data_IF_577625369949
#
_entry.id   IF_577625369949
#
_cell.length_a   1.000
_cell.length_b   1.000
_cell.length_c   1.000
_cell.angle_alpha   90.00
_cell.angle_beta   90.00
_cell.angle_gamma   90.00
#
_symmetry.space_group_name_H-M   'P 1'
#
loop_
_entity.id
_entity.type
_entity.pdbx_description
1 polymer ?
#
# COMPACT_ATOMS: atom_id res chain seq x y z
N UNK A 1 18.32 38.78 -10.85
CA UNK A 1 16.63 38.03 -10.99
C UNK A 1 16.61 37.64 -9.94
N UNK A 2 16.65 37.84 -8.76
CA UNK A 2 16.05 36.72 -7.24
C UNK A 2 15.47 36.11 -7.52
N UNK A 3 16.04 34.44 -8.38
CA UNK A 3 15.06 33.49 -8.68
C UNK A 3 14.30 33.07 -7.05
N UNK A 4 13.06 33.10 -6.93
CA UNK A 4 11.99 32.45 -6.15
C UNK A 4 13.05 31.08 -5.49
N UNK A 5 13.39 31.09 -4.25
CA UNK A 5 13.86 29.77 -4.13
C UNK A 5 12.79 28.61 -4.96
N UNK A 6 13.00 27.40 -5.08
CA UNK A 6 12.12 26.44 -5.75
C UNK A 6 11.46 26.00 -4.26
N UNK A 7 10.05 25.65 -4.80
CA UNK A 7 8.95 25.44 -3.86
C UNK A 7 8.98 24.30 -3.18
N UNK A 8 9.60 23.48 -4.24
CA UNK A 8 10.67 22.29 -3.48
C UNK A 8 11.42 22.01 -3.41
N UNK A 9 12.04 20.63 -2.71
CA UNK A 9 13.45 20.24 -1.82
C UNK A 9 14.38 19.08 -3.20
N UNK A 10 15.65 19.34 -3.29
CA UNK A 10 16.16 18.45 -3.66
C UNK A 10 17.03 17.62 -2.94
N UNK A 11 16.87 16.17 -2.93
CA UNK A 11 17.60 15.28 -2.49
C UNK A 11 18.57 14.56 -3.49
N UNK A 12 19.87 14.31 -2.68
CA UNK A 12 20.85 14.04 -3.75
C UNK A 12 21.42 12.76 -3.12
N UNK A 13 20.79 11.40 -3.33
CA UNK A 13 22.16 10.34 -2.62
C UNK A 13 22.01 9.22 -3.34
N UNK A 14 22.87 8.18 -3.83
CA UNK A 14 23.71 7.12 -4.22
C UNK A 14 22.88 7.55 -5.75
N UNK A 15 23.66 8.35 -6.10
CA UNK A 15 23.86 9.12 -7.32
C UNK A 15 22.24 9.43 -8.36
N UNK A 16 21.23 9.31 -7.43
CA UNK A 16 19.77 10.21 -7.99
C UNK A 16 19.47 11.56 -7.45
N UNK A 17 18.88 11.97 -7.63
CA UNK A 17 18.32 13.51 -7.55
C UNK A 17 16.66 13.16 -7.86
N UNK A 18 16.27 13.71 -6.13
CA UNK A 18 15.00 13.41 -6.17
C UNK A 18 14.65 14.91 -5.42
N UNK A 19 13.26 15.11 -6.44
CA UNK A 19 12.09 16.35 -6.06
C UNK A 19 11.16 15.96 -5.03
N UNK A 20 11.45 16.41 -4.17
CA UNK A 20 10.45 16.36 -2.98
C UNK A 20 9.85 17.97 -2.43
N UNK A 21 8.62 17.49 -1.30
CA UNK A 21 8.28 18.40 -1.51
C UNK A 21 8.55 18.91 0.09
N UNK A 22 8.78 19.83 0.48
CA UNK A 22 9.87 20.11 1.51
C UNK A 22 8.69 20.24 3.21
N UNK A 23 8.87 19.37 4.27
CA UNK A 23 7.51 19.15 5.25
C UNK A 23 8.77 19.13 6.21
N UNK A 24 8.18 19.82 7.64
CA UNK A 24 9.19 19.69 8.88
C UNK A 24 8.23 19.09 9.32
N UNK A 25 8.66 18.10 10.15
CA UNK A 25 7.67 17.63 11.59
C UNK A 25 7.85 18.18 12.50
N UNK A 26 6.80 18.47 13.58
CA UNK A 26 6.95 19.24 14.72
C UNK A 26 7.55 17.85 16.22
N UNK A 27 7.99 17.00 15.72
CA UNK A 27 7.84 15.83 16.78
C UNK A 27 8.10 14.79 16.20
N UNK A 28 9.34 14.05 15.99
CA UNK A 28 9.81 13.00 15.78
C UNK A 28 9.79 12.15 17.26
N UNK A 29 9.55 10.66 16.58
CA UNK A 29 9.54 9.63 17.32
C UNK A 29 10.61 9.18 17.79
N UNK A 30 11.13 7.88 18.85
CA UNK A 30 11.86 7.20 18.95
C UNK A 30 12.56 6.26 17.76
N UNK A 31 11.40 5.17 17.50
CA UNK A 31 11.49 4.40 16.12
C UNK A 31 12.01 5.26 14.63
N UNK A 32 11.52 6.81 14.80
CA UNK A 32 11.86 7.73 13.37
C UNK A 32 13.11 8.00 13.21
N UNK A 33 13.98 8.28 14.90
CA UNK A 33 15.12 8.81 14.68
C UNK A 33 16.10 7.80 14.00
N UNK A 34 15.75 5.98 14.00
CA UNK A 34 16.34 5.11 13.19
C UNK A 34 16.67 5.50 12.05
N UNK A 35 15.90 6.28 11.31
CA UNK A 35 15.57 6.83 9.96
C UNK A 35 16.91 7.09 8.97
N UNK A 36 17.47 6.63 8.00
CA UNK A 36 18.71 6.70 7.13
C UNK A 36 18.48 6.92 5.66
N UNK A 37 18.10 7.86 5.36
CA UNK A 37 17.78 8.28 3.56
C UNK A 37 18.73 7.60 3.05
N UNK A 38 19.59 7.25 3.05
CA UNK A 38 20.54 6.94 2.18
C UNK A 38 20.89 5.26 2.01
N UNK A 39 21.17 5.08 3.58
CA UNK A 39 21.04 3.24 3.82
C UNK A 39 20.11 2.68 3.03
N UNK A 40 18.91 3.33 3.52
CA UNK A 40 17.04 2.82 2.94
C UNK A 40 17.58 2.98 1.32
N UNK A 41 17.31 3.96 0.51
CA UNK A 41 17.55 4.09 -0.76
C UNK A 41 18.77 2.95 -1.42
N UNK A 42 19.83 2.91 -0.61
CA UNK A 42 20.92 1.91 -1.25
C UNK A 42 20.43 0.17 -1.12
N UNK A 43 19.27 0.11 -0.03
CA UNK A 43 18.96 -1.46 0.79
C UNK A 43 18.00 -1.09 -0.67
N UNK A 44 16.89 -0.47 -0.97
CA UNK A 44 15.86 -0.86 -1.94
C UNK A 44 16.67 -0.46 -3.43
N UNK A 45 17.88 0.20 -3.59
CA UNK A 45 18.43 0.24 -4.77
C UNK A 45 18.76 -1.43 -5.23
N UNK A 46 19.45 -2.02 -4.45
CA UNK A 46 20.19 -3.17 -4.44
C UNK A 46 19.64 -4.42 -4.44
N UNK A 47 18.00 -4.14 -3.73
CA UNK A 47 17.10 -5.29 -3.35
C UNK A 47 15.92 -5.23 -4.03
N UNK A 48 15.37 -4.34 -4.80
CA UNK A 48 14.12 -4.54 -5.45
C UNK A 48 13.43 -5.58 -5.98
N UNK A 49 14.58 -6.14 -6.67
CA UNK A 49 14.44 -6.79 -7.68
C UNK A 49 13.85 -8.24 -6.62
N UNK A 50 14.52 -8.48 -5.64
CA UNK A 50 14.27 -9.73 -4.42
C UNK A 50 12.36 -9.79 -4.44
N UNK A 51 12.15 -8.55 -4.31
CA UNK A 51 10.10 -8.24 -4.44
C UNK A 51 10.12 -9.69 -5.33
N UNK A 52 10.39 -9.99 -6.72
CA UNK A 52 10.32 -10.78 -7.95
C UNK A 52 9.78 -12.11 -7.29
N UNK A 53 11.18 -12.64 -6.86
CA UNK A 53 11.63 -13.65 -6.20
C UNK A 53 10.87 -14.12 -4.95
N UNK A 54 10.24 -13.22 -3.64
CA UNK A 54 10.16 -13.16 -2.92
C UNK A 54 8.37 -13.47 -3.26
N UNK A 55 7.61 -12.82 -4.30
CA UNK A 55 6.50 -13.40 -4.99
C UNK A 55 6.53 -14.59 -5.56
N UNK A 56 7.45 -14.75 -6.40
CA UNK A 56 7.14 -16.35 -6.82
C UNK A 56 7.35 -17.12 -5.77
N UNK A 57 8.44 -17.18 -4.99
CA UNK A 57 8.33 -18.23 -3.68
C UNK A 57 7.11 -18.31 -2.56
N UNK A 58 5.82 -17.05 -2.64
CA UNK A 58 5.36 -16.93 -2.42
C UNK A 58 4.13 -17.56 -2.95
N UNK A 59 4.08 -17.24 -3.81
CA UNK A 59 3.16 -18.15 -4.79
C UNK A 59 3.17 -19.77 -4.40
N UNK A 60 4.38 -20.06 -4.85
CA UNK A 60 4.58 -21.74 -4.58
C UNK A 60 4.55 -22.53 -3.61
N UNK A 61 4.92 -21.26 -2.15
CA UNK A 61 4.75 -21.67 -0.84
C UNK A 61 3.06 -21.74 -0.65
N UNK A 62 2.19 -21.01 -0.61
CA UNK A 62 0.64 -21.01 -0.56
C UNK A 62 0.18 -21.86 -1.26
N UNK A 63 0.77 -22.78 -2.80
CA UNK A 63 0.13 -24.20 -3.54
C UNK A 63 0.89 -25.40 -2.71
N UNK A 64 2.10 -25.53 -2.04
CA UNK A 64 2.66 -26.47 -1.39
C UNK A 64 1.46 -26.49 -0.08
N UNK A 65 0.59 -25.38 0.87
CA UNK A 65 0.80 -25.38 1.88
C UNK A 65 -0.91 -25.96 1.76
N UNK A 66 -1.26 -25.50 0.84
CA UNK A 66 -2.97 -25.71 0.12
C UNK A 66 -2.39 -27.34 0.13
N UNK A 67 -1.78 -27.80 -0.87
CA UNK A 67 -1.60 -29.73 -0.67
C UNK A 67 -1.41 -30.03 0.69
N UNK A 68 -0.46 -29.36 1.39
CA UNK A 68 -0.10 -30.31 2.53
C UNK A 68 -1.43 -29.94 3.38
N UNK A 69 -2.59 -28.53 3.52
CA UNK A 69 -3.40 -28.90 4.13
C UNK A 69 -4.82 -30.01 3.92
N UNK A 70 -4.77 -30.48 2.56
CA UNK A 70 -5.89 -31.59 1.88
C UNK A 70 -6.12 -32.15 2.66
N UNK A 71 -5.30 -33.19 3.02
CA UNK A 71 -5.33 -34.33 4.09
C UNK A 71 -5.41 -33.59 5.80
N UNK A 72 -5.67 -32.70 6.17
CA UNK A 72 -5.61 -31.83 7.45
C UNK A 72 -6.91 -31.51 7.70
N UNK A 73 -7.11 -31.05 9.12
CA UNK A 73 -8.68 -30.75 9.48
C UNK A 73 -7.77 -29.38 9.52
N UNK A 74 -9.08 -28.24 9.16
CA UNK A 74 -8.91 -26.75 9.76
C UNK A 74 -8.27 -26.10 11.14
N UNK A 75 -7.30 -25.42 11.36
CA UNK A 75 -6.80 -25.44 12.60
C UNK A 75 -7.14 -23.89 13.16
N UNK A 76 -7.22 -24.19 14.49
CA UNK A 76 -8.31 -23.44 15.22
C UNK A 76 -7.00 -22.23 15.73
N UNK A 77 -6.78 -20.86 14.75
CA UNK A 77 -5.45 -20.03 15.11
C UNK A 77 -6.06 -18.61 15.35
N UNK A 78 -7.42 -18.93 16.34
CA UNK A 78 -8.13 -17.69 16.65
C UNK A 78 -7.40 -16.51 17.52
N UNK A 79 -6.28 -17.16 18.55
CA UNK A 79 -5.71 -15.78 18.97
C UNK A 79 -4.49 -15.20 18.75
N UNK A 80 -4.07 -15.93 17.43
CA UNK A 80 -3.08 -15.90 16.81
C UNK A 80 -3.03 -15.16 15.76
N UNK A 81 -4.89 -14.77 14.80
CA UNK A 81 -5.32 -14.28 13.99
C UNK A 81 -5.41 -12.92 14.88
N UNK A 82 -6.17 -12.30 15.79
CA UNK A 82 -6.54 -11.56 16.78
C UNK A 82 -5.04 -10.38 16.84
N UNK A 83 -4.12 -11.16 17.61
CA UNK A 83 -2.71 -10.29 17.45
C UNK A 83 -2.22 -10.02 15.85
N UNK A 84 -2.31 -11.10 15.12
CA UNK A 84 -1.81 -10.49 14.04
C UNK A 84 -2.66 -9.31 13.36
N UNK A 85 -4.10 -9.52 13.17
CA UNK A 85 -4.90 -8.57 12.09
C UNK A 85 -5.06 -7.21 13.55
N UNK A 86 -4.53 -7.65 15.08
CA UNK A 86 -4.78 -6.36 15.53
C UNK A 86 -3.52 -5.81 15.45
N UNK A 87 -2.29 -6.31 15.32
CA UNK A 87 -0.72 -5.66 15.31
C UNK A 87 -1.41 -5.15 13.98
N UNK A 88 -1.07 -5.61 12.69
CA UNK A 88 -1.30 -4.89 11.59
C UNK A 88 -2.71 -3.09 11.28
N UNK A 89 -3.69 -3.48 12.27
CA UNK A 89 -4.14 -2.33 12.46
C UNK A 89 -3.50 -1.11 12.96
N UNK A 90 -3.03 -1.73 14.14
CA UNK A 90 -2.34 -0.32 15.15
C UNK A 90 -1.23 0.11 14.14
N UNK A 91 -0.25 -1.05 13.54
CA UNK A 91 0.34 -0.27 12.45
C UNK A 91 -0.40 0.25 11.71
N UNK A 92 -1.40 0.23 11.20
CA UNK A 92 -1.55 0.81 9.73
C UNK A 92 -2.53 1.95 10.30
N UNK A 93 -3.22 2.43 11.22
CA UNK A 93 -3.54 3.25 12.57
C UNK A 93 -2.42 4.45 12.82
N UNK A 94 -1.26 3.64 13.35
CA UNK A 94 -0.62 4.84 13.45
C UNK A 94 0.24 5.43 12.15
N UNK A 95 0.67 4.55 11.59
CA UNK A 95 1.11 4.71 9.97
C UNK A 95 -0.03 5.95 8.97
N UNK A 96 -1.25 5.82 9.34
CA UNK A 96 -2.07 6.68 8.81
C UNK A 96 -2.08 7.92 9.79
N UNK A 97 -1.74 8.05 10.75
CA UNK A 97 -1.74 9.66 11.63
C UNK A 97 -0.30 9.95 11.39
N UNK A 98 0.59 9.28 11.10
CA UNK A 98 1.80 9.71 11.32
C UNK A 98 2.38 10.42 9.75
N UNK A 99 2.06 9.48 8.55
CA UNK A 99 2.10 9.61 7.43
C UNK A 99 0.69 10.59 7.00
N UNK A 100 -0.07 10.76 7.55
CA UNK A 100 -1.26 11.67 7.47
C UNK A 100 -0.95 13.27 7.45
N UNK A 101 0.11 13.45 8.15
CA UNK A 101 0.60 14.56 8.76
C UNK A 101 1.11 15.67 7.24
N UNK A 102 2.09 14.67 7.00
CA UNK A 102 2.85 15.38 5.67
C UNK A 102 2.10 15.52 4.32
N UNK A 103 0.71 14.26 4.54
CA UNK A 103 -0.06 14.15 3.23
C UNK A 103 -1.11 15.40 3.46
N UNK A 104 -1.55 15.62 4.67
CA UNK A 104 -2.02 16.89 4.30
C UNK A 104 -1.86 17.96 3.94
N UNK A 105 -0.33 18.48 4.87
CA UNK A 105 -0.13 19.58 3.86
C UNK A 105 0.27 19.80 3.38
N UNK A 106 0.82 18.34 1.91
CA UNK A 106 1.25 18.62 0.86
C UNK A 106 -0.11 18.75 -0.04
N UNK A 107 -1.41 18.13 0.32
CA UNK A 107 -2.55 18.27 -0.80
C UNK A 107 -2.98 19.68 -0.38
N UNK A 108 -3.37 19.90 0.72
CA UNK A 108 -4.61 20.58 1.45
C UNK A 108 -3.70 21.91 1.47
N UNK A 109 -1.97 22.60 1.68
CA UNK A 109 -1.78 23.37 1.83
C UNK A 109 -0.78 23.73 0.99
N UNK A 110 -0.16 23.00 0.07
CA UNK A 110 0.64 22.97 -0.95
C UNK A 110 0.01 22.98 -2.40
N UNK A 111 -1.10 22.42 -2.45
CA UNK A 111 -2.27 21.82 -3.40
C UNK A 111 -1.49 20.68 -4.15
N UNK A 112 -2.69 20.65 -5.57
CA UNK A 112 -2.24 19.16 -5.70
C UNK A 112 -1.30 18.76 -6.15
N UNK A 113 -0.74 19.47 -7.41
CA UNK A 113 0.27 19.51 -7.89
C UNK A 113 1.61 19.21 -7.11
N UNK A 114 2.02 19.93 -6.16
CA UNK A 114 3.08 19.41 -5.29
C UNK A 114 2.81 17.84 -4.73
N UNK A 115 1.64 17.89 -4.44
CA UNK A 115 1.26 16.39 -4.03
C UNK A 115 1.03 14.99 -4.60
N UNK A 116 0.90 15.06 -6.09
CA UNK A 116 1.46 14.10 -6.77
C UNK A 116 2.90 14.47 -8.08
N UNK A 117 3.43 15.51 -7.65
CA UNK A 117 4.72 15.45 -8.21
C UNK A 117 6.13 15.61 -7.93
N UNK A 118 6.17 15.65 -6.24
CA UNK A 118 7.19 16.18 -5.90
C UNK A 118 7.01 14.88 -4.91
N UNK A 119 8.23 14.22 -3.98
CA UNK A 119 8.27 13.20 -3.94
C UNK A 119 8.15 13.72 -2.30
N UNK A 120 7.96 12.43 -1.09
CA UNK A 120 7.58 12.76 0.30
C UNK A 120 9.39 13.30 0.62
N UNK A 121 9.17 14.48 1.53
CA UNK A 121 10.65 14.54 2.14
C UNK A 121 11.15 13.42 2.71
N UNK A 122 12.78 13.20 1.71
CA UNK A 122 13.43 11.96 2.15
C UNK A 122 14.03 12.13 4.20
N UNK A 123 14.08 13.41 4.47
CA UNK A 123 14.73 13.22 6.19
C UNK A 123 13.75 13.17 6.90
N UNK A 124 12.04 13.21 6.24
CA UNK A 124 11.36 13.18 7.92
C UNK A 124 10.28 11.85 8.05
N UNK A 125 9.92 12.02 9.18
CA UNK A 125 9.21 10.96 9.93
C UNK A 125 8.06 10.10 8.79
N UNK A 126 7.65 10.88 7.57
CA UNK A 126 7.08 10.36 6.29
C UNK A 126 7.66 9.39 5.49
N UNK A 127 9.05 9.92 5.32
CA UNK A 127 9.75 8.42 4.81
C UNK A 127 9.99 7.48 5.18
N UNK A 128 10.22 7.49 6.84
CA UNK A 128 10.16 5.86 7.67
C UNK A 128 9.16 5.25 7.35
N UNK A 129 7.82 5.97 7.83
CA UNK A 129 6.04 5.08 7.22
C UNK A 129 6.59 5.05 6.11
N UNK A 130 7.06 5.40 5.26
CA UNK A 130 7.34 5.14 3.36
C UNK A 130 7.76 3.57 3.20
N UNK A 131 8.52 3.40 4.02
CA UNK A 131 9.66 2.28 4.05
C UNK A 131 9.06 1.11 4.98
N UNK A 132 8.61 1.49 6.13
CA UNK A 132 7.60 0.69 6.86
C UNK A 132 6.65 -0.36 5.63
N UNK A 133 6.14 0.97 5.12
CA UNK A 133 4.82 0.25 4.18
C UNK A 133 5.39 -0.05 3.60
N UNK A 134 6.60 -0.18 2.30
CA UNK A 134 7.13 -1.27 1.38
C UNK A 134 7.37 -2.52 2.02
N UNK A 135 7.90 -2.14 3.58
CA UNK A 135 8.64 -3.49 4.57
C UNK A 135 6.76 -4.73 4.67
N UNK A 136 5.73 -3.79 5.34
CA UNK A 136 4.89 -4.85 5.52
C UNK A 136 4.22 -5.17 4.56
N UNK A 137 3.97 -5.08 3.14
CA UNK A 137 3.80 -6.02 2.28
C UNK A 137 4.20 -7.47 2.20
N UNK A 138 5.63 -7.67 3.30
CA UNK A 138 5.81 -9.08 2.86
C UNK A 138 5.77 -9.55 4.34
N UNK A 139 5.36 -8.74 5.32
CA UNK A 139 4.23 -9.11 6.36
C UNK A 139 2.86 -9.99 6.18
N UNK A 140 2.09 -9.03 5.25
CA UNK A 140 0.78 -9.31 4.61
C UNK A 140 0.96 -10.58 4.01
N UNK A 141 1.73 -11.29 3.54
CA UNK A 141 1.52 -12.82 2.85
C UNK A 141 1.38 -13.95 4.13
N UNK A 142 1.53 -13.02 5.16
CA UNK A 142 0.84 -13.86 5.73
C UNK A 142 -0.46 -14.23 6.28
N UNK A 143 -1.33 -13.51 5.71
CA UNK A 143 -2.79 -13.13 6.04
C UNK A 143 -3.40 -14.24 4.85
N UNK A 144 -2.38 -14.71 3.58
CA UNK A 144 -2.62 -15.63 3.01
C UNK A 144 -2.96 -17.30 3.36
N UNK A 145 -1.14 -17.27 4.20
CA UNK A 145 -0.97 -18.04 5.01
C UNK A 145 -1.99 -18.46 5.96
N UNK A 146 -2.41 -17.65 6.72
CA UNK A 146 -3.69 -18.00 7.63
C UNK A 146 -4.83 -18.37 7.18
N UNK A 147 -5.45 -17.70 6.11
CA UNK A 147 -6.43 -18.41 5.10
C UNK A 147 -6.07 -19.72 4.28
N UNK A 148 -5.36 -20.57 4.22
CA UNK A 148 -4.96 -21.54 3.80
C UNK A 148 -5.15 -23.19 4.96
N UNK A 149 -4.28 -22.30 5.91
CA UNK A 149 -4.33 -23.15 7.55
C UNK A 149 -5.78 -23.15 7.91
N UNK A 150 -6.24 -22.37 7.72
CA UNK A 150 -7.80 -22.41 8.11
C UNK A 150 -8.76 -23.46 7.07
N UNK A 151 -8.62 -23.99 6.01
CA UNK A 151 -9.06 -24.00 4.42
C UNK A 151 -10.24 -23.08 4.26
N UNK A 152 -9.66 -21.97 4.15
CA UNK A 152 -10.49 -21.20 3.89
C UNK A 152 -10.18 -20.37 2.46
N UNK A 153 -11.25 -20.56 1.19
CA UNK A 153 -10.95 -20.29 0.08
C UNK A 153 -9.64 -19.26 -0.15
N UNK A 154 -8.39 -19.33 -1.08
CA UNK A 154 -7.81 -18.08 -0.93
C UNK A 154 -8.07 -17.84 -2.95
N UNK A 155 -8.79 -16.92 -3.22
CA UNK A 155 -9.27 -15.70 -4.19
C UNK A 155 -8.30 -15.72 -5.07
N UNK A 156 -8.32 -15.47 -6.82
CA UNK A 156 -7.49 -14.83 -7.23
C UNK A 156 -7.55 -13.68 -7.33
N UNK A 157 -8.54 -12.57 -6.96
CA UNK A 157 -7.68 -11.54 -6.17
C UNK A 157 -7.04 -11.02 -4.85
N UNK A 158 -7.08 -11.91 -4.19
CA UNK A 158 -6.33 -12.04 -2.63
C UNK A 158 -4.92 -11.95 -3.21
N UNK A 159 -4.93 -13.68 -3.84
CA UNK A 159 -3.16 -13.91 -3.69
C UNK A 159 -2.48 -13.37 -4.74
N UNK A 160 -2.85 -12.70 -6.06
CA UNK A 160 -2.41 -11.83 -7.21
C UNK A 160 -1.81 -10.38 -6.65
N UNK A 161 -3.17 -9.79 -5.90
CA UNK A 161 -2.65 -8.59 -5.01
C UNK A 161 -1.78 -8.70 -4.07
N UNK A 162 -1.17 -9.42 -3.67
CA UNK A 162 -0.61 -9.32 -2.63
C UNK A 162 0.51 -9.90 -2.84
N UNK A 163 1.33 -10.59 -4.19
CA UNK A 163 1.97 -10.39 -4.89
C UNK A 163 3.07 -9.28 -5.94
N UNK A 164 1.62 -8.80 -6.30
CA UNK A 164 1.28 -7.82 -7.11
C UNK A 164 1.90 -6.31 -6.29
N UNK A 165 1.47 -6.41 -5.39
CA UNK A 165 1.95 -4.99 -4.63
C UNK A 165 2.93 -4.87 -4.11
N UNK A 166 3.43 -6.42 -3.46
CA UNK A 166 4.68 -5.71 -3.14
C UNK A 166 5.96 -5.71 -3.65
N UNK A 167 5.55 -6.32 -5.42
CA UNK A 167 6.93 -5.78 -6.42
C UNK A 167 6.46 -4.44 -6.73
N UNK A 168 5.48 -3.62 -7.13
CA UNK A 168 4.80 -2.04 -7.14
C UNK A 168 5.70 -1.58 -6.10
N UNK A 169 5.32 -1.82 -4.98
CA UNK A 169 6.25 -0.71 -3.58
C UNK A 169 7.30 -1.19 -3.56
N UNK A 170 8.11 -2.03 -3.48
CA UNK A 170 9.88 -2.15 -3.72
C UNK A 170 10.59 -1.14 -4.99
N UNK A 171 9.51 -1.39 -5.93
CA UNK A 171 9.99 -0.68 -7.58
C UNK A 171 9.90 1.27 -7.11
N UNK A 172 8.52 1.19 -6.78
CA UNK A 172 8.34 2.64 -6.45
C UNK A 172 9.08 3.37 -5.20
N UNK A 173 9.73 2.22 -3.65
CA UNK A 173 10.42 2.71 -3.15
C UNK A 173 11.61 2.97 -3.60
N UNK A 174 12.50 2.59 -4.83
CA UNK A 174 13.67 2.76 -5.82
C UNK A 174 13.24 4.10 -6.37
N UNK A 175 12.39 4.58 -6.81
CA UNK A 175 12.21 5.78 -7.61
C UNK A 175 11.93 7.20 -6.62
N UNK A 176 11.66 6.94 -5.92
CA UNK A 176 10.75 7.16 -4.71
C UNK A 176 9.53 8.27 -5.28
N UNK A 177 9.07 7.57 -5.85
CA UNK A 177 7.65 8.07 -6.37
C UNK A 177 6.80 9.12 -5.98
N UNK A 178 6.66 10.45 -6.14
CA UNK A 178 5.71 11.27 -5.84
C UNK A 178 3.86 10.66 -5.74
N UNK A 179 3.99 10.30 -6.60
CA UNK A 179 2.52 9.45 -6.18
C UNK A 179 2.24 8.58 -5.42
N UNK A 180 3.53 7.98 -5.15
CA UNK A 180 3.26 7.08 -3.44
C UNK A 180 2.80 7.84 -2.55
N UNK A 181 3.14 8.86 -2.50
CA UNK A 181 2.45 9.53 -0.95
C UNK A 181 1.17 9.17 -1.43
N UNK A 182 0.34 9.70 -2.53
CA UNK A 182 -1.26 9.00 -2.22
C UNK A 182 -1.34 7.42 -2.19
N UNK A 183 -0.78 6.85 -2.81
CA UNK A 183 -0.82 5.38 -2.89
C UNK A 183 -0.75 4.47 -1.13
N UNK A 184 -0.10 4.99 -0.97
CA UNK A 184 0.74 4.83 0.73
C UNK A 184 -0.48 5.20 1.87
N UNK A 185 -0.76 6.72 1.41
CA UNK A 185 -1.57 6.94 2.66
C UNK A 185 -3.01 6.16 2.85
N UNK A 186 -3.74 6.48 1.27
CA UNK A 186 -4.85 5.94 0.89
C UNK A 186 -5.16 4.61 1.59
N UNK A 187 -3.98 3.44 1.28
CA UNK A 187 -3.46 1.88 1.93
C UNK A 187 -3.74 1.93 3.14
N UNK A 188 -2.86 3.18 3.92
CA UNK A 188 -2.58 3.05 4.95
C UNK A 188 -3.94 3.02 6.14
N UNK A 189 -4.84 4.38 5.17
CA UNK A 189 -6.41 4.65 5.70
C UNK A 189 -7.33 3.08 5.88
N UNK A 190 -7.47 2.54 4.42
CA UNK A 190 -8.31 1.72 4.41
C UNK A 190 -7.65 0.06 5.34
N UNK A 191 -6.63 0.07 5.16
CA UNK A 191 -6.35 -0.72 6.41
C UNK A 191 -6.11 -1.01 7.26
N UNK A 192 -6.40 0.08 7.97
CA UNK A 192 -6.34 0.41 9.34
C UNK A 192 -8.06 0.26 9.85
N UNK A 193 -8.98 0.57 8.67
CA UNK A 193 -10.36 -0.24 8.87
C UNK A 193 -10.31 -1.83 8.84
N UNK A 194 -9.73 -2.01 7.68
CA UNK A 194 -9.88 -3.64 7.20
C UNK A 194 -9.55 -3.79 8.16
N UNK A 195 -8.31 -4.22 8.86
CA UNK A 195 -7.31 -4.97 9.70
C UNK A 195 -8.32 -4.74 11.13
N UNK A 196 -8.23 -4.02 11.68
CA UNK A 196 -9.64 -3.72 12.86
C UNK A 196 -10.62 -4.55 12.38
N UNK A 197 -11.39 -4.75 11.42
CA UNK A 197 -12.97 -5.34 11.27
C UNK A 197 -12.17 -7.23 11.24
N UNK A 198 -10.64 -7.18 10.55
CA UNK A 198 -10.19 -8.68 10.98
C UNK A 198 -10.36 -8.79 12.28
N UNK A 199 -9.79 -8.41 12.91
CA UNK A 199 -9.51 -8.39 14.34
C UNK A 199 -10.98 -8.54 15.19
N UNK A 200 -12.01 -8.20 14.98
CA UNK A 200 -12.79 -7.86 15.59
C UNK A 200 -13.41 -9.50 14.59
N UNK A 201 -13.88 -9.51 14.47
CA UNK A 201 -14.07 -10.62 13.73
C UNK A 201 -13.39 -11.87 13.69
N UNK A 202 -12.30 -12.29 13.96
CA UNK A 202 -11.58 -13.38 14.30
C UNK A 202 -11.67 -13.65 16.04
N UNK A 203 -12.12 -12.73 16.93
CA UNK A 203 -12.46 -13.61 18.09
C UNK A 203 -14.34 -13.91 18.12
N UNK A 204 -14.69 -14.48 16.50
CA UNK A 204 -16.24 -14.75 16.40
C UNK A 204 -17.05 -13.60 16.37
N UNK A 205 -17.35 -12.29 16.59
CA UNK A 205 -18.18 -10.79 16.67
C UNK A 205 -18.37 -10.79 14.97
N UNK A 206 -19.55 -10.93 14.77
CA UNK A 206 -20.36 -10.96 13.20
C UNK A 206 -20.62 -9.26 13.19
N UNK A 207 -20.34 -8.60 12.51
CA UNK A 207 -20.65 -7.08 12.08
C UNK A 207 -21.66 -7.20 11.13
N UNK A 208 -22.60 -6.28 11.10
CA UNK A 208 -23.47 -5.34 10.41
C UNK A 208 -22.95 -5.58 9.34
N UNK A 209 -23.85 -6.32 7.82
CA UNK A 209 -23.38 -6.06 6.50
C UNK A 209 -22.76 -5.08 5.79
N UNK A 210 -23.51 -4.00 6.75
CA UNK A 210 -23.24 -2.55 6.08
C UNK A 210 -21.58 -2.42 6.46
N UNK A 211 -21.35 -2.19 7.80
CA UNK A 211 -19.96 -2.03 7.69
C UNK A 211 -18.78 -3.24 6.82
N UNK A 212 -18.85 -4.06 6.57
CA UNK A 212 -17.77 -4.94 5.34
C UNK A 212 -18.07 -4.94 3.95
N UNK A 213 -19.51 -3.98 3.72
CA UNK A 213 -19.71 -3.79 2.43
C UNK A 213 -19.26 -2.36 2.49
N UNK A 214 -18.91 -1.33 3.58
CA UNK A 214 -18.87 -0.30 3.72
C UNK A 214 -16.36 -0.22 2.86
N UNK A 215 -16.22 -1.12 3.89
CA UNK A 215 -14.84 -1.42 3.66
C UNK A 215 -14.35 -2.04 2.45
N UNK A 216 -15.05 -2.89 1.80
CA UNK A 216 -15.00 -3.26 0.26
C UNK A 216 -15.05 -1.79 -0.34
N UNK A 217 -16.30 -1.04 0.10
CA UNK A 217 -16.26 0.33 -0.68
C UNK A 217 -15.20 1.05 -0.95
N UNK A 218 -14.79 1.57 0.32
CA UNK A 218 -13.26 1.63 0.18
C UNK A 218 -12.02 1.46 -0.34
N UNK A 219 -12.09 0.24 -0.03
CA UNK A 219 -10.90 -0.43 -1.09
C UNK A 219 -11.19 -0.06 -2.66
N UNK A 220 -12.47 -0.30 -2.97
CA UNK A 220 -12.82 -0.37 -4.12
C UNK A 220 -12.50 1.53 -4.90
N UNK A 221 -12.97 2.19 -4.02
CA UNK A 221 -12.52 3.76 -4.24
C UNK A 221 -11.57 3.87 -4.04
N UNK A 222 -10.91 3.19 -3.55
CA UNK A 222 -8.68 3.75 -3.57
C UNK A 222 -8.32 3.64 -4.94
N UNK A 223 -9.02 2.28 -5.62
CA UNK A 223 -8.73 2.06 -7.20
C UNK A 223 -8.80 3.09 -8.25
N UNK A 224 -9.89 3.50 -7.90
CA UNK A 224 -10.44 4.45 -9.01
C UNK A 224 -9.44 5.57 -8.40
N UNK A 225 -9.14 6.60 -7.35
CA UNK A 225 -8.28 7.10 -7.09
C UNK A 225 -6.79 7.47 -7.41
N UNK A 226 -6.67 5.77 -7.52
CA UNK A 226 -4.81 5.25 -7.91
C UNK A 226 -5.47 5.19 -9.44
N UNK A 227 -6.05 4.65 -10.51
CA UNK A 227 -5.89 5.24 -11.52
C UNK A 227 -6.03 6.66 -11.71
N UNK A 228 -6.72 7.42 -11.11
CA UNK A 228 -7.16 9.18 -11.64
C UNK A 228 -5.85 9.66 -11.29
N UNK A 229 -4.86 9.35 -10.42
CA UNK A 229 -3.79 9.84 -10.14
C UNK A 229 -2.85 9.71 -11.61
N UNK A 230 -2.42 8.28 -11.50
CA UNK A 230 -1.80 7.99 -12.73
C UNK A 230 -1.95 8.68 -13.97
N UNK A 231 -3.30 8.31 -14.45
CA UNK A 231 -3.79 9.24 -15.38
C UNK A 231 -3.72 10.94 -15.58
N UNK A 232 -3.53 11.82 -14.36
CA UNK A 232 -3.12 12.75 -13.86
C UNK A 232 -1.59 13.13 -14.00
N UNK A 233 -0.64 12.19 -13.59
CA UNK A 233 0.48 12.13 -14.00
C UNK A 233 0.71 12.00 -15.65
N UNK A 234 0.29 11.43 -16.15
CA UNK A 234 0.90 11.24 -17.25
C UNK A 234 0.13 12.61 -17.99
N UNK A 235 -0.63 13.26 -17.84
CA UNK A 235 -0.72 14.40 -18.39
C UNK A 235 -0.03 15.39 -17.81
N UNK A 236 -0.02 15.57 -16.84
CA UNK A 236 1.07 16.60 -16.56
C UNK A 236 2.75 16.32 -17.33
N UNK A 237 3.28 15.28 -17.24
CA UNK A 237 4.19 14.40 -17.87
C UNK A 237 4.04 15.19 -19.21
N UNK A 238 2.87 14.60 -20.45
CA UNK A 238 3.18 14.75 -21.61
C UNK A 238 2.75 16.65 -21.97
N UNK A 239 2.33 17.26 -21.34
CA UNK A 239 2.48 18.26 -20.95
C UNK A 239 4.02 19.40 -20.44
N UNK A 240 5.30 18.12 -20.47
CA UNK A 240 6.60 18.81 -20.52
C UNK A 240 6.70 19.16 -18.32
N UNK A 241 5.79 19.25 -17.68
CA UNK A 241 5.88 19.65 -16.40
C UNK A 241 6.54 18.18 -15.53
N UNK A 242 7.27 19.13 -14.81
CA UNK A 242 8.45 18.24 -13.79
C UNK A 242 7.25 17.55 -12.98
N UNK A 243 7.49 15.80 -12.93
CA UNK A 243 6.74 15.29 -11.94
C UNK A 243 7.91 14.04 -11.65
N UNK A 244 8.53 14.11 -10.59
CA UNK A 244 9.13 12.51 -9.84
C UNK A 244 8.32 11.33 -10.11
N UNK A 245 8.65 11.11 -11.13
CA UNK A 245 8.01 9.64 -11.35
C UNK A 245 8.79 9.18 -12.27
N UNK A 246 9.13 7.77 -13.03
CA UNK A 246 9.21 7.63 -14.77
C UNK A 246 8.41 7.02 -15.12
N UNK A 247 8.66 6.94 -16.73
CA UNK A 247 7.50 6.53 -17.36
C UNK A 247 7.10 4.74 -17.05
N UNK A 248 8.20 3.91 -16.79
CA UNK A 248 8.01 2.89 -16.42
C UNK A 248 7.47 2.12 -15.45
N UNK A 249 7.58 3.25 -14.08
CA UNK A 249 6.54 3.21 -13.11
C UNK A 249 5.58 3.67 -13.16
N UNK A 250 5.28 4.43 -13.59
CA UNK A 250 4.08 5.40 -14.05
C UNK A 250 3.18 4.13 -14.96
N UNK A 251 3.75 3.54 -15.95
CA UNK A 251 3.10 2.41 -16.63
C UNK A 251 2.95 0.99 -15.86
N UNK A 252 3.64 0.56 -14.85
CA UNK A 252 3.25 0.07 -13.94
C UNK A 252 2.21 0.19 -12.96
N UNK A 253 2.23 1.41 -12.35
CA UNK A 253 2.00 1.66 -11.28
C UNK A 253 -0.28 1.78 -11.96
N UNK A 254 -0.27 2.20 -13.21
CA UNK A 254 -1.39 2.63 -13.81
C UNK A 254 -2.20 0.60 -14.41
N UNK A 255 -1.14 -0.20 -14.58
CA UNK A 255 -1.51 -1.11 -15.38
C UNK A 255 -1.99 -2.19 -13.78
N UNK A 256 -1.44 -2.15 -12.80
CA UNK A 256 -1.81 -2.30 -11.41
C UNK A 256 -2.95 -2.10 -11.13
N UNK A 257 -3.12 -0.72 -10.38
CA UNK A 257 -4.24 -0.07 -10.25
C UNK A 257 -5.49 -0.33 -11.27
N UNK A 258 -5.46 -0.17 -12.55
CA UNK A 258 -6.23 -0.38 -13.66
C UNK A 258 -6.77 -2.13 -12.97
N UNK A 259 -5.89 -2.80 -13.08
CA UNK A 259 -6.24 -4.71 -12.79
C UNK A 259 -7.12 -4.36 -11.43
N UNK A 260 -6.89 -4.47 -10.84
CA UNK A 260 -7.37 -3.81 -9.41
C UNK A 260 -8.36 -3.41 -9.54
N UNK A 261 -8.69 -2.63 -10.18
CA UNK A 261 -9.63 -1.77 -10.08
C UNK A 261 -11.07 -2.31 -10.73
N UNK A 262 -10.63 -3.01 -11.97
CA UNK A 262 -11.34 -4.61 -12.27
C UNK A 262 -12.09 -5.44 -11.60
N UNK A 263 -11.03 -6.38 -10.91
CA UNK A 263 -11.40 -7.20 -9.59
C UNK A 263 -11.68 -7.00 -8.42
N UNK A 264 -11.53 -6.01 -7.80
CA UNK A 264 -12.55 -5.27 -6.69
C UNK A 264 -13.61 -5.02 -7.08
N UNK A 265 -14.18 -3.79 -8.25
CA UNK A 265 -15.49 -4.01 -8.78
C UNK A 265 -16.72 -5.06 -9.17
N UNK A 266 -15.82 -6.01 -9.68
CA UNK A 266 -16.24 -7.18 -9.98
C UNK A 266 -16.24 -8.12 -8.56
N UNK A 267 -15.21 -7.97 -7.85
CA UNK A 267 -15.57 -8.74 -6.24
C UNK A 267 -17.05 -7.89 -5.61
N UNK A 268 -16.60 -6.32 -5.45
CA UNK A 268 -17.85 -5.39 -4.91
C UNK A 268 -19.32 -6.01 -5.60
N UNK A 269 -19.42 -6.60 -6.77
CA UNK A 269 -21.11 -6.37 -7.60
C UNK A 269 -21.41 -7.84 -7.43
N UNK A 270 -20.52 -9.06 -6.99
CA UNK A 270 -20.62 -10.34 -6.89
C UNK A 270 -21.27 -10.54 -5.32
N UNK A 271 -20.47 -10.00 -4.71
CA UNK A 271 -20.42 -9.76 -2.97
C UNK A 271 -22.00 -9.22 -2.15
N UNK A 272 -22.25 -8.17 -2.63
CA UNK A 272 -23.07 -6.88 -2.69
C UNK A 272 -23.93 -6.63 -3.52
N UNK A 273 -24.13 -6.63 -4.78
CA UNK A 273 -25.33 -6.28 -5.27
C UNK A 273 -26.00 -7.63 -6.44
N UNK A 274 -25.50 -8.31 -6.55
CA UNK A 274 -25.60 -9.41 -7.36
C UNK A 274 -26.52 -10.30 -6.74
N UNK A 275 -28.07 -10.19 -6.57
CA UNK A 275 -29.07 -11.64 -5.67
C UNK A 275 -28.23 -12.73 -6.37
N UNK A 276 -28.16 -13.35 -5.30
CA UNK A 276 -27.82 -14.78 -5.24
C UNK A 276 -29.30 -15.62 -5.15
N UNK A 277 -29.48 -16.20 -5.85
CA UNK A 277 -30.98 -17.16 -6.29
C UNK A 277 -31.24 -17.68 -4.61
N UNK A 278 -32.00 -17.76 -4.25
CA UNK A 278 -32.25 -18.51 -3.00
C UNK A 278 -31.99 -20.64 -2.94
N UNK A 279 -31.38 -20.55 -2.52
CA UNK A 279 -31.07 -21.95 -2.56
C UNK A 279 -32.46 -22.48 -2.07
N UNK A 280 -33.09 -23.23 -2.83
CA UNK A 280 -34.17 -24.38 -2.66
C UNK A 280 -33.68 -25.81 -1.87
#
# INVERSE_FOLDING_TARGET
MTVSPPHYGIWKGNGETVLYSKYDYDTIYWIESLWDDKQVHTFFKNHWFKSVYLSIGYVILINLLQKFMESRKPMNIRPLLLFWNGGLAIFSIVGTFRFGIEFYDAVFRKGPYDSICFAINPYSPAAFWGCMFALSKIAEFGDTVFLVLRKRPVIFLHWYHHAVVLVLAWHAAVEVTAAGRWFIFMNYFVHSLMYTYYAITSVGYRLPKIVSMTVTALQTVQMFIGVGISILVLIIKLNGQLCQQSYDNLALSFAIYASFLVLFSNFFNNAYLVKKPKKE
#
